data_IF_590795522281
#
_entry.id   IF_590795522281
#
_cell.length_a   1.000
_cell.length_b   1.000
_cell.length_c   1.000
_cell.angle_alpha   90.00
_cell.angle_beta   90.00
_cell.angle_gamma   90.00
#
_symmetry.space_group_name_H-M   'P 1'
#
loop_
_entity.id
_entity.type
_entity.pdbx_description
1 polymer ?
2 non-polymer ?
3 water ?
#
# COMPACT_ATOMS: atom_id res chain seq x y z
N UNK A 2 5.05 4.89 -7.27
CA UNK A 2 3.94 4.41 -6.39
C UNK A 2 3.32 5.56 -5.60
N UNK A 3 2.10 5.33 -5.11
CA UNK A 3 1.35 6.36 -4.41
C UNK A 3 1.68 6.55 -2.93
N UNK A 4 1.64 7.81 -2.48
CA UNK A 4 1.95 8.10 -1.10
C UNK A 4 1.06 7.34 -0.10
N UNK A 5 -0.23 7.18 -0.43
CA UNK A 5 -1.18 6.47 0.44
C UNK A 5 -0.74 5.04 0.71
N UNK A 6 -0.13 4.40 -0.29
CA UNK A 6 0.35 3.04 -0.14
C UNK A 6 1.51 2.97 0.86
N UNK A 7 2.53 3.80 0.66
CA UNK A 7 3.68 3.83 1.55
C UNK A 7 3.25 4.15 2.99
N UNK A 8 2.29 5.06 3.15
CA UNK A 8 1.81 5.41 4.48
C UNK A 8 1.20 4.18 5.13
N UNK A 9 0.47 3.38 4.35
CA UNK A 9 -0.13 2.17 4.89
C UNK A 9 0.97 1.18 5.28
N UNK A 10 1.97 1.05 4.41
CA UNK A 10 3.08 0.14 4.67
C UNK A 10 3.72 0.52 6.00
N UNK A 11 3.91 1.82 6.22
CA UNK A 11 4.54 2.28 7.45
C UNK A 11 3.66 2.12 8.71
N UNK A 12 2.35 2.16 8.53
CA UNK A 12 1.43 2.02 9.65
C UNK A 12 1.06 0.59 9.95
N UNK A 13 0.87 -0.19 8.90
CA UNK A 13 0.41 -1.57 9.04
C UNK A 13 1.20 -2.69 8.40
N UNK A 14 2.13 -2.33 7.51
CA UNK A 14 2.85 -3.35 6.78
C UNK A 14 4.02 -4.11 7.36
N UNK A 15 4.39 -5.16 6.64
CA UNK A 15 5.56 -5.93 6.99
C UNK A 15 6.69 -4.95 6.97
N UNK A 16 7.63 -5.11 7.91
CA UNK A 16 8.83 -4.31 8.13
C UNK A 16 9.79 -4.20 6.94
N UNK A 17 9.80 -5.22 6.11
CA UNK A 17 10.76 -5.28 5.02
C UNK A 17 10.71 -4.34 3.80
N UNK A 18 10.94 -3.06 4.03
CA UNK A 18 11.03 -2.12 2.95
C UNK A 18 11.82 -0.96 3.47
N UNK A 19 12.38 -0.20 2.55
CA UNK A 19 13.16 0.94 2.94
C UNK A 19 12.78 2.12 2.10
N UNK A 20 12.84 3.30 2.71
CA UNK A 20 12.53 4.55 2.03
C UNK A 20 13.88 5.25 1.92
N UNK A 21 14.23 5.68 0.71
CA UNK A 21 15.50 6.36 0.47
C UNK A 21 15.30 7.80 0.03
N UNK A 22 15.75 8.73 0.86
CA UNK A 22 15.66 10.16 0.56
C UNK A 22 16.93 10.40 -0.25
N UNK A 23 16.77 10.79 -1.50
CA UNK A 23 17.91 10.97 -2.36
C UNK A 23 18.37 12.41 -2.60
N UNK A 24 17.90 13.33 -1.75
CA UNK A 24 18.27 14.73 -1.88
C UNK A 24 19.52 15.04 -1.08
N UNK A 25 19.87 16.32 -1.08
CA UNK A 25 21.02 16.86 -0.37
C UNK A 25 20.92 16.41 1.10
N UNK A 26 22.06 16.24 1.76
CA UNK A 26 22.06 15.83 3.16
C UNK A 26 21.39 16.85 4.07
N UNK A 27 21.83 18.10 3.97
CA UNK A 27 21.26 19.13 4.81
C UNK A 27 19.76 19.22 4.54
N UNK A 28 19.36 19.03 3.30
CA UNK A 28 17.93 19.09 2.97
C UNK A 28 17.19 18.00 3.72
N UNK A 29 17.76 16.80 3.71
CA UNK A 29 17.21 15.65 4.40
C UNK A 29 17.03 16.02 5.85
N UNK A 30 18.08 16.58 6.44
CA UNK A 30 18.11 17.00 7.83
C UNK A 30 17.05 18.01 8.21
N UNK A 31 16.80 18.95 7.31
CA UNK A 31 15.79 19.96 7.61
C UNK A 31 14.42 19.33 7.59
N UNK A 32 14.30 18.19 6.90
CA UNK A 32 13.01 17.54 6.87
C UNK A 32 12.95 16.39 5.91
N UNK A 33 12.53 15.22 6.40
CA UNK A 33 12.41 14.04 5.56
C UNK A 33 11.25 13.17 6.02
N UNK A 34 10.86 12.24 5.16
CA UNK A 34 9.78 11.32 5.45
C UNK A 34 10.18 10.46 6.63
N UNK A 36 11.28 7.78 8.85
CA UNK A 36 11.87 6.47 8.57
C UNK A 36 12.83 6.44 7.40
N UNK A 37 12.76 7.43 6.51
CA UNK A 37 13.67 7.47 5.36
C UNK A 37 15.13 7.53 5.75
N UNK A 39 19.05 8.60 4.60
CA UNK A 39 19.68 9.62 3.76
C UNK A 39 20.63 8.97 2.80
N UNK A 41 21.97 10.47 -0.36
CA UNK A 41 22.12 11.48 -1.41
C UNK A 41 22.60 10.78 -2.68
N UNK A 42 22.01 11.21 -3.78
CA UNK A 42 22.25 10.66 -5.10
C UNK A 42 23.70 10.54 -5.58
N UNK A 43 24.58 11.42 -5.13
CA UNK A 43 25.98 11.36 -5.55
C UNK A 43 26.66 10.05 -5.17
N UNK A 44 26.20 9.42 -4.10
CA UNK A 44 26.79 8.16 -3.64
C UNK A 44 25.74 7.09 -3.36
N UNK A 45 24.59 7.21 -4.02
CA UNK A 45 23.46 6.30 -3.83
C UNK A 45 23.74 4.83 -4.08
N UNK A 46 24.26 4.49 -5.25
CA UNK A 46 24.56 3.11 -5.57
C UNK A 46 25.58 2.45 -4.61
N UNK A 47 26.74 3.09 -4.46
CA UNK A 47 27.78 2.62 -3.55
C UNK A 47 27.17 2.36 -2.17
N UNK A 48 26.46 3.35 -1.66
CA UNK A 48 25.82 3.27 -0.36
C UNK A 48 24.72 2.23 -0.23
N UNK A 49 23.85 2.16 -1.21
CA UNK A 49 22.75 1.19 -1.17
C UNK A 49 23.28 -0.22 -1.29
N UNK A 50 24.15 -0.45 -2.26
CA UNK A 50 24.67 -1.80 -2.48
C UNK A 50 25.51 -2.33 -1.31
N UNK A 51 26.06 -1.45 -0.49
CA UNK A 51 26.84 -1.92 0.63
C UNK A 51 25.97 -2.01 1.88
N UNK A 52 24.69 -1.69 1.74
CA UNK A 52 23.81 -1.68 2.89
C UNK A 52 22.44 -2.36 2.75
N UNK A 53 21.96 -2.49 1.52
CA UNK A 53 20.66 -3.09 1.26
C UNK A 53 20.71 -4.32 0.38
N UNK A 54 19.89 -5.32 0.74
CA UNK A 54 19.81 -6.54 -0.07
C UNK A 54 19.12 -6.12 -1.37
N UNK A 55 19.48 -6.75 -2.48
CA UNK A 55 18.90 -6.40 -3.77
C UNK A 55 17.44 -6.80 -3.92
N UNK A 56 16.98 -7.68 -3.05
CA UNK A 56 15.61 -8.15 -3.07
C UNK A 56 14.68 -7.27 -2.22
N UNK A 57 15.26 -6.41 -1.40
CA UNK A 57 14.46 -5.53 -0.52
C UNK A 57 13.57 -4.55 -1.28
N UNK A 58 12.33 -4.39 -0.82
CA UNK A 58 11.41 -3.45 -1.45
C UNK A 58 11.92 -2.06 -1.12
N UNK A 59 12.17 -1.25 -2.14
CA UNK A 59 12.68 0.09 -1.92
C UNK A 59 11.82 1.18 -2.58
N UNK A 60 11.57 2.25 -1.81
CA UNK A 60 10.80 3.39 -2.28
C UNK A 60 11.78 4.53 -2.32
N UNK A 61 11.83 5.24 -3.44
CA UNK A 61 12.77 6.34 -3.59
C UNK A 61 12.07 7.66 -3.89
N UNK A 62 12.64 8.76 -3.40
CA UNK A 62 12.09 10.07 -3.66
C UNK A 62 13.23 11.07 -3.56
N UNK A 63 13.21 12.06 -4.46
CA UNK A 63 14.23 13.10 -4.46
C UNK A 63 13.48 14.43 -4.49
N UNK A 64 14.16 15.50 -4.89
CA UNK A 64 13.55 16.83 -4.91
C UNK A 64 12.47 16.98 -5.98
N UNK A 65 12.56 16.20 -7.04
CA UNK A 65 11.56 16.29 -8.09
C UNK A 65 11.49 15.02 -8.89
N UNK A 66 10.60 14.95 -9.88
CA UNK A 66 10.48 13.75 -10.70
C UNK A 66 11.78 13.36 -11.40
N UNK A 67 12.53 14.34 -11.89
CA UNK A 67 13.78 14.04 -12.59
C UNK A 67 14.78 13.37 -11.65
N UNK A 68 15.01 13.96 -10.48
CA UNK A 68 15.97 13.37 -9.55
C UNK A 68 15.52 12.00 -9.06
N UNK A 69 14.22 11.86 -8.83
CA UNK A 69 13.67 10.58 -8.38
C UNK A 69 13.84 9.52 -9.44
N UNK A 70 13.48 9.84 -10.68
CA UNK A 70 13.60 8.84 -11.74
C UNK A 70 15.06 8.46 -11.96
N UNK A 71 15.97 9.42 -11.79
CA UNK A 71 17.39 9.15 -11.95
C UNK A 71 17.86 8.18 -10.86
N UNK A 72 17.45 8.44 -9.62
CA UNK A 72 17.82 7.56 -8.52
C UNK A 72 17.28 6.14 -8.78
N UNK A 73 16.03 6.06 -9.20
CA UNK A 73 15.43 4.76 -9.50
C UNK A 73 16.20 4.00 -10.58
N UNK A 74 16.61 4.70 -11.64
CA UNK A 74 17.36 4.04 -12.71
C UNK A 74 18.68 3.52 -12.19
N UNK A 75 19.38 4.35 -11.42
CA UNK A 75 20.68 3.98 -10.85
C UNK A 75 20.63 2.67 -10.06
N UNK A 76 19.75 2.63 -9.06
CA UNK A 76 19.62 1.45 -8.22
C UNK A 76 19.36 0.17 -8.99
N UNK A 77 18.47 0.25 -9.99
CA UNK A 77 18.10 -0.91 -10.82
C UNK A 77 19.29 -1.34 -11.67
N UNK A 78 19.99 -0.37 -12.23
CA UNK A 78 21.16 -0.69 -13.06
C UNK A 78 22.20 -1.33 -12.17
N UNK A 79 22.05 -1.16 -10.87
CA UNK A 79 23.00 -1.73 -9.91
C UNK A 79 22.56 -3.10 -9.45
N UNK A 80 21.46 -3.61 -10.01
CA UNK A 80 21.01 -4.92 -9.60
C UNK A 80 19.84 -4.99 -8.65
N UNK A 81 19.40 -3.86 -8.10
CA UNK A 81 18.25 -3.87 -7.19
C UNK A 81 17.00 -4.27 -7.98
N UNK A 82 16.21 -5.17 -7.42
CA UNK A 82 15.03 -5.69 -8.11
C UNK A 82 13.64 -5.14 -7.81
N UNK A 83 13.45 -4.50 -6.67
CA UNK A 83 12.13 -3.98 -6.35
C UNK A 83 12.23 -2.52 -5.94
N UNK A 84 12.37 -1.64 -6.91
CA UNK A 84 12.47 -0.24 -6.60
C UNK A 84 11.38 0.52 -7.33
N UNK A 85 10.80 1.50 -6.64
CA UNK A 85 9.75 2.30 -7.22
C UNK A 85 9.90 3.73 -6.73
N UNK A 86 9.37 4.66 -7.52
CA UNK A 86 9.43 6.07 -7.17
C UNK A 86 8.29 6.31 -6.19
N UNK A 87 8.37 7.44 -5.49
CA UNK A 87 7.33 7.84 -4.57
C UNK A 87 6.75 9.06 -5.27
N UNK A 88 5.70 8.85 -6.06
CA UNK A 88 5.07 9.95 -6.81
C UNK A 88 4.81 11.15 -5.90
N UNK A 89 5.20 12.33 -6.36
CA UNK A 89 4.95 13.53 -5.59
C UNK A 89 6.01 13.85 -4.54
N UNK A 90 6.80 12.85 -4.17
CA UNK A 90 7.84 13.07 -3.19
C UNK A 90 7.34 13.54 -1.84
N UNK A 91 8.18 14.31 -1.15
CA UNK A 91 7.85 14.84 0.17
C UNK A 91 6.51 15.58 0.19
N UNK A 92 6.35 16.53 -0.74
CA UNK A 92 5.14 17.33 -0.83
C UNK A 92 3.88 16.49 -0.83
N UNK A 93 3.85 15.46 -1.67
CA UNK A 93 2.68 14.60 -1.76
C UNK A 93 2.44 13.86 -0.46
N UNK A 94 3.53 13.57 0.25
CA UNK A 94 3.46 12.83 1.50
C UNK A 94 2.83 13.69 2.59
N UNK A 95 3.23 14.96 2.65
CA UNK A 95 2.69 15.88 3.63
C UNK A 95 1.20 16.08 3.34
N UNK A 96 0.89 16.32 2.07
CA UNK A 96 -0.49 16.54 1.66
C UNK A 96 -1.48 15.52 2.24
N UNK A 97 -1.09 14.25 2.31
CA UNK A 97 -1.99 13.22 2.82
C UNK A 97 -1.82 12.97 4.31
N UNK A 98 -1.16 13.90 5.00
CA UNK A 98 -0.96 13.76 6.43
C UNK A 98 0.23 12.96 6.93
N UNK A 99 1.11 12.54 6.04
CA UNK A 99 2.27 11.78 6.46
C UNK A 99 3.24 12.58 7.33
N UNK A 100 3.72 12.02 8.45
CA UNK A 100 4.65 12.68 9.37
C UNK A 100 6.00 13.02 8.75
N UNK A 101 6.60 14.11 9.21
CA UNK A 101 7.89 14.53 8.74
C UNK A 101 8.81 14.77 9.92
N UNK A 102 10.00 14.15 9.89
CA UNK A 102 10.94 14.34 10.98
C UNK A 102 12.14 15.18 10.52
N UNK A 103 12.69 15.95 11.45
CA UNK A 103 13.83 16.78 11.12
C UNK A 103 14.90 16.75 12.20
N UNK A 104 16.15 16.93 11.77
CA UNK A 104 17.30 16.94 12.67
C UNK A 104 17.70 18.36 13.02
N UNK A 105 18.26 18.55 14.22
CA UNK A 105 18.65 19.87 14.68
C UNK A 105 19.97 19.84 15.45
N UNK A 119 28.35 16.53 14.14
CA UNK A 119 27.06 15.88 13.97
C UNK A 119 26.88 15.32 12.55
N UNK A 120 27.86 15.59 11.69
CA UNK A 120 27.87 15.06 10.34
C UNK A 120 28.83 13.88 10.50
N UNK A 121 29.62 13.96 11.57
CA UNK A 121 30.60 12.94 11.94
C UNK A 121 29.87 11.77 12.59
N UNK A 123 26.76 11.03 11.91
CA UNK A 123 26.05 10.50 10.75
C UNK A 123 26.93 9.71 9.79
N UNK A 124 28.12 10.19 9.48
CA UNK A 124 28.98 9.46 8.56
C UNK A 124 29.54 8.20 9.24
N UNK A 125 30.10 8.38 10.43
CA UNK A 125 30.64 7.24 11.16
C UNK A 125 29.58 6.15 11.20
N UNK A 126 28.33 6.58 11.41
CA UNK A 126 27.13 5.73 11.51
C UNK A 126 27.14 4.33 10.89
N UNK B 2 25.29 7.85 33.53
CA UNK B 2 26.53 8.44 32.95
C UNK B 2 26.33 9.85 32.37
N UNK B 3 27.39 10.36 31.76
CA UNK B 3 27.42 11.69 31.18
C UNK B 3 27.10 11.68 29.69
N UNK B 4 26.47 12.75 29.22
CA UNK B 4 26.13 12.86 27.81
C UNK B 4 27.40 12.84 26.94
N UNK B 5 28.53 13.19 27.53
CA UNK B 5 29.80 13.20 26.79
C UNK B 5 30.18 11.81 26.33
N UNK B 6 29.94 10.82 27.19
CA UNK B 6 30.27 9.46 26.83
C UNK B 6 29.46 9.00 25.65
N UNK B 7 28.16 9.29 25.65
CA UNK B 7 27.29 8.90 24.54
C UNK B 7 27.67 9.63 23.27
N UNK B 8 28.01 10.91 23.38
CA UNK B 8 28.40 11.67 22.20
C UNK B 8 29.62 11.01 21.55
N UNK B 9 30.48 10.42 22.38
CA UNK B 9 31.67 9.75 21.87
C UNK B 9 31.35 8.37 21.29
N UNK B 10 30.37 7.67 21.88
CA UNK B 10 29.99 6.36 21.37
C UNK B 10 29.45 6.55 19.94
N UNK B 11 28.72 7.65 19.73
CA UNK B 11 28.13 7.94 18.41
C UNK B 11 29.12 8.50 17.39
N UNK B 12 30.11 9.25 17.87
CA UNK B 12 31.10 9.83 16.98
C UNK B 12 32.22 8.86 16.68
N UNK B 13 32.52 7.98 17.63
CA UNK B 13 33.64 7.07 17.49
C UNK B 13 33.48 5.61 17.84
N UNK B 14 32.41 5.25 18.53
CA UNK B 14 32.33 3.87 18.95
C UNK B 14 31.71 2.80 18.09
N UNK B 15 31.09 1.86 18.80
CA UNK B 15 30.40 0.80 18.16
C UNK B 15 28.94 1.17 18.34
N UNK B 16 28.06 0.58 17.55
CA UNK B 16 26.60 0.73 17.54
C UNK B 16 26.09 -0.40 18.46
N UNK B 17 26.82 -0.67 19.53
CA UNK B 17 26.45 -1.67 20.51
C UNK B 17 25.57 -1.11 21.61
N UNK B 18 24.88 -0.01 21.33
CA UNK B 18 24.05 0.60 22.35
C UNK B 18 22.66 1.05 21.92
N UNK B 19 21.77 1.24 22.88
CA UNK B 19 20.41 1.71 22.60
C UNK B 19 20.10 2.87 23.54
N UNK B 20 19.42 3.88 23.01
CA UNK B 20 19.06 5.06 23.78
C UNK B 20 17.55 5.08 24.00
N UNK B 21 17.13 5.16 25.25
CA UNK B 21 15.70 5.18 25.59
C UNK B 21 15.19 6.50 26.19
N UNK B 22 14.24 7.13 25.51
CA UNK B 22 13.64 8.38 25.99
C UNK B 22 12.39 7.90 26.76
N UNK B 23 12.43 8.02 28.07
CA UNK B 23 11.34 7.53 28.88
C UNK B 23 10.24 8.54 29.19
N UNK B 24 10.30 9.72 28.55
CA UNK B 24 9.33 10.79 28.76
C UNK B 24 7.99 10.59 28.04
N UNK B 25 7.08 11.54 28.26
CA UNK B 25 5.77 11.53 27.64
C UNK B 25 5.93 11.49 26.12
N UNK B 26 5.10 10.67 25.47
CA UNK B 26 5.16 10.49 24.02
C UNK B 26 5.16 11.78 23.20
N UNK B 27 4.33 12.74 23.60
CA UNK B 27 4.25 14.00 22.88
C UNK B 27 5.55 14.78 23.01
N UNK B 28 6.15 14.73 24.20
CA UNK B 28 7.40 15.45 24.42
C UNK B 28 8.46 14.84 23.50
N UNK B 29 8.48 13.51 23.42
CA UNK B 29 9.42 12.81 22.58
C UNK B 29 9.31 13.33 21.15
N UNK B 30 8.08 13.31 20.63
CA UNK B 30 7.80 13.77 19.27
C UNK B 30 8.26 15.18 19.00
N UNK B 31 8.18 16.04 20.02
CA UNK B 31 8.62 17.42 19.86
C UNK B 31 10.14 17.54 19.83
N UNK B 32 10.82 16.52 20.33
CA UNK B 32 12.27 16.57 20.33
C UNK B 32 12.89 15.54 21.24
N UNK B 33 13.71 14.66 20.66
CA UNK B 33 14.39 13.65 21.44
C UNK B 33 15.83 13.54 20.96
N UNK B 34 16.66 12.83 21.72
CA UNK B 34 18.05 12.68 21.33
C UNK B 34 18.02 11.82 20.06
N UNK B 36 18.17 9.18 17.41
CA UNK B 36 18.31 7.73 17.47
C UNK B 36 17.58 7.11 18.65
N UNK B 37 17.12 7.94 19.59
CA UNK B 37 16.42 7.46 20.77
C UNK B 37 15.13 6.74 20.44
N UNK B 39 11.31 5.74 21.62
CA UNK B 39 10.32 6.30 22.53
C UNK B 39 9.79 5.20 23.46
N UNK B 41 7.90 5.51 27.08
CA UNK B 41 7.34 6.15 28.28
C UNK B 41 7.46 5.23 29.52
N UNK B 42 7.90 5.77 30.66
CA UNK B 42 8.10 4.96 31.87
C UNK B 42 6.95 4.03 32.14
N UNK B 43 5.77 4.56 31.91
CA UNK B 43 4.53 3.85 32.11
C UNK B 43 4.51 2.48 31.38
N UNK B 44 5.24 2.38 30.27
CA UNK B 44 5.29 1.15 29.47
C UNK B 44 6.70 0.60 29.29
N UNK B 45 7.67 1.28 29.87
CA UNK B 45 9.08 0.92 29.73
C UNK B 45 9.50 -0.53 29.85
N UNK B 46 9.22 -1.16 30.98
CA UNK B 46 9.70 -2.53 31.16
C UNK B 46 9.02 -3.56 30.24
N UNK B 47 7.75 -3.36 29.95
CA UNK B 47 7.03 -4.27 29.06
C UNK B 47 7.56 -4.13 27.65
N UNK B 48 7.77 -2.88 27.23
CA UNK B 48 8.24 -2.62 25.89
C UNK B 48 9.71 -2.96 25.71
N UNK B 49 10.49 -2.85 26.76
CA UNK B 49 11.91 -3.14 26.64
C UNK B 49 12.21 -4.62 26.72
N UNK B 50 11.66 -5.29 27.71
CA UNK B 50 11.95 -6.70 27.87
C UNK B 50 11.50 -7.51 26.66
N UNK B 51 10.53 -7.00 25.90
CA UNK B 51 10.07 -7.72 24.71
C UNK B 51 10.74 -7.16 23.46
N UNK B 52 11.64 -6.20 23.64
CA UNK B 52 12.30 -5.60 22.49
C UNK B 52 13.83 -5.59 22.55
N UNK B 53 14.38 -5.62 23.74
CA UNK B 53 15.84 -5.60 23.88
C UNK B 53 16.43 -6.77 24.65
N UNK B 54 17.62 -7.19 24.22
CA UNK B 54 18.35 -8.25 24.88
C UNK B 54 18.81 -7.60 26.19
N UNK B 55 18.57 -8.26 27.31
CA UNK B 55 18.95 -7.72 28.60
C UNK B 55 20.45 -7.46 28.79
N UNK B 56 21.28 -7.89 27.84
CA UNK B 56 22.73 -7.67 27.96
C UNK B 56 23.19 -6.49 27.09
N UNK B 57 22.23 -5.81 26.49
CA UNK B 57 22.46 -4.67 25.61
C UNK B 57 22.83 -3.40 26.37
N UNK B 58 23.83 -2.66 25.89
CA UNK B 58 24.19 -1.41 26.55
C UNK B 58 23.03 -0.45 26.29
N UNK B 59 22.48 0.08 27.37
CA UNK B 59 21.32 0.97 27.31
C UNK B 59 21.52 2.28 28.06
N UNK B 60 21.16 3.37 27.40
CA UNK B 60 21.25 4.69 28.04
C UNK B 60 19.82 5.19 28.18
N UNK B 61 19.48 5.61 29.40
CA UNK B 61 18.14 6.09 29.67
C UNK B 61 18.07 7.53 30.15
N UNK B 62 17.05 8.25 29.69
CA UNK B 62 16.80 9.62 30.12
C UNK B 62 15.30 9.93 30.17
N UNK B 63 14.92 10.72 31.17
CA UNK B 63 13.53 11.12 31.36
C UNK B 63 13.46 12.62 31.57
N UNK B 64 12.35 13.10 32.10
CA UNK B 64 12.18 14.54 32.31
C UNK B 64 13.30 15.13 33.15
N UNK B 65 13.53 14.56 34.34
CA UNK B 65 14.58 15.04 35.21
C UNK B 65 15.36 13.89 35.82
N UNK B 66 16.23 14.18 36.79
CA UNK B 66 17.02 13.14 37.45
C UNK B 66 16.17 12.04 38.05
N UNK B 67 15.19 12.44 38.85
CA UNK B 67 14.34 11.48 39.52
C UNK B 67 13.64 10.51 38.58
N UNK B 68 13.07 11.01 37.49
CA UNK B 68 12.37 10.10 36.58
C UNK B 68 13.36 9.19 35.88
N UNK B 69 14.53 9.74 35.57
CA UNK B 69 15.57 8.98 34.90
C UNK B 69 16.05 7.82 35.76
N UNK B 70 16.39 8.09 37.02
CA UNK B 70 16.89 7.02 37.88
C UNK B 70 15.79 6.03 38.23
N UNK B 71 14.54 6.48 38.14
CA UNK B 71 13.41 5.61 38.42
C UNK B 71 13.35 4.59 37.28
N UNK B 72 13.56 5.09 36.07
CA UNK B 72 13.56 4.27 34.87
C UNK B 72 14.72 3.28 34.92
N UNK B 73 15.90 3.78 35.24
CA UNK B 73 17.08 2.93 35.31
C UNK B 73 16.82 1.76 36.25
N UNK B 74 16.35 2.06 37.45
CA UNK B 74 16.07 1.03 38.43
C UNK B 74 15.01 0.04 37.97
N UNK B 75 14.01 0.49 37.24
CA UNK B 75 12.99 -0.44 36.76
C UNK B 75 13.61 -1.46 35.83
N UNK B 76 14.38 -1.00 34.85
CA UNK B 76 15.00 -1.91 33.91
C UNK B 76 15.92 -2.89 34.63
N UNK B 77 16.71 -2.38 35.57
CA UNK B 77 17.63 -3.23 36.33
C UNK B 77 16.89 -4.28 37.16
N UNK B 78 15.83 -3.88 37.85
CA UNK B 78 15.08 -4.83 38.65
C UNK B 78 14.49 -5.87 37.70
N UNK B 79 14.33 -5.48 36.44
CA UNK B 79 13.77 -6.38 35.43
C UNK B 79 14.83 -7.25 34.75
N UNK B 80 16.07 -7.16 35.21
CA UNK B 80 17.12 -7.97 34.64
C UNK B 80 18.07 -7.35 33.61
N UNK B 81 17.84 -6.11 33.20
CA UNK B 81 18.75 -5.48 32.24
C UNK B 81 20.11 -5.19 32.91
N UNK B 82 21.12 -5.90 32.44
CA UNK B 82 22.48 -5.85 32.95
C UNK B 82 23.37 -4.66 32.66
N UNK B 83 23.07 -3.89 31.62
CA UNK B 83 23.92 -2.74 31.33
C UNK B 83 23.16 -1.45 31.05
N UNK B 84 22.43 -0.99 32.05
CA UNK B 84 21.66 0.24 31.94
C UNK B 84 22.40 1.39 32.61
N UNK B 85 22.45 2.54 31.94
CA UNK B 85 23.12 3.70 32.50
C UNK B 85 22.21 4.92 32.35
N UNK B 86 22.19 5.81 33.34
CA UNK B 86 21.35 7.00 33.23
C UNK B 86 22.08 8.04 32.37
N UNK B 87 21.33 8.80 31.59
CA UNK B 87 21.94 9.83 30.79
C UNK B 87 21.70 11.12 31.59
N UNK B 88 22.58 11.38 32.55
CA UNK B 88 22.46 12.55 33.42
C UNK B 88 22.26 13.85 32.66
N UNK B 89 21.27 14.62 33.08
CA UNK B 89 20.99 15.89 32.44
C UNK B 89 20.02 15.78 31.28
N UNK B 90 19.77 14.55 30.84
CA UNK B 90 18.85 14.32 29.75
C UNK B 90 19.04 15.13 28.47
N UNK B 91 17.92 15.42 27.83
CA UNK B 91 17.91 16.16 26.58
C UNK B 91 18.70 17.46 26.62
N UNK B 92 18.47 18.25 27.66
CA UNK B 92 19.14 19.54 27.82
C UNK B 92 20.66 19.38 27.90
N UNK B 93 21.12 18.45 28.74
CA UNK B 93 22.54 18.20 28.91
C UNK B 93 23.12 17.81 27.55
N UNK B 94 22.35 17.03 26.82
CA UNK B 94 22.76 16.57 25.50
C UNK B 94 22.92 17.72 24.51
N UNK B 95 22.01 18.68 24.55
CA UNK B 95 22.08 19.83 23.64
C UNK B 95 23.22 20.77 24.02
N UNK B 96 23.30 21.09 25.31
CA UNK B 96 24.34 21.98 25.81
C UNK B 96 25.73 21.65 25.27
N UNK B 97 25.94 20.42 24.81
CA UNK B 97 27.25 20.04 24.28
C UNK B 97 27.29 19.70 22.79
N UNK B 98 26.29 20.16 22.04
CA UNK B 98 26.27 19.92 20.61
C UNK B 98 25.53 18.66 20.18
N UNK B 99 24.81 18.04 21.12
CA UNK B 99 24.07 16.83 20.76
C UNK B 99 22.97 17.16 19.77
N UNK B 100 22.91 16.45 18.63
CA UNK B 100 21.86 16.73 17.65
C UNK B 100 20.53 16.08 18.05
N UNK B 101 19.46 16.84 17.87
CA UNK B 101 18.12 16.41 18.22
C UNK B 101 17.31 15.94 17.00
N UNK B 102 16.24 15.21 17.26
CA UNK B 102 15.36 14.68 16.22
C UNK B 102 13.94 14.97 16.67
N UNK B 103 13.14 15.56 15.79
CA UNK B 103 11.77 15.89 16.14
C UNK B 103 10.74 15.56 15.06
N UNK B 104 9.53 15.19 15.49
CA UNK B 104 8.44 14.85 14.57
C UNK B 104 7.66 16.10 14.18
N UNK B 105 6.97 16.04 13.04
CA UNK B 105 6.15 17.15 12.56
C UNK B 105 4.98 16.61 11.74
N UNK B 115 -4.50 10.40 14.59
CA UNK B 115 -3.36 11.22 14.17
C UNK B 115 -2.23 11.12 15.20
N UNK B 116 -2.59 10.83 16.44
CA UNK B 116 -1.58 10.64 17.49
C UNK B 116 -1.19 9.18 17.28
N UNK B 117 -2.21 8.37 16.97
CA UNK B 117 -2.07 6.93 16.71
C UNK B 117 -1.24 6.64 15.47
N UNK B 118 -1.49 7.38 14.40
CA UNK B 118 -0.77 7.17 13.13
C UNK B 118 0.74 7.18 13.35
N UNK B 119 1.23 8.28 13.95
CA UNK B 119 2.64 8.41 14.22
C UNK B 119 3.17 7.33 15.17
N UNK B 120 2.42 7.01 16.23
CA UNK B 120 2.90 5.98 17.17
C UNK B 120 2.95 4.61 16.50
N UNK B 121 1.99 4.36 15.63
CA UNK B 121 1.92 3.11 14.89
C UNK B 121 3.16 3.02 13.99
N UNK B 123 6.09 4.82 14.38
CA UNK B 123 7.28 4.77 15.20
C UNK B 123 7.53 3.35 15.70
N UNK B 124 6.48 2.64 16.10
CA UNK B 124 6.63 1.26 16.56
C UNK B 124 7.15 0.34 15.47
N UNK B 125 6.64 0.52 14.25
CA UNK B 125 7.10 -0.32 13.15
C UNK B 125 8.56 -0.03 12.81
N UNK B 126 8.97 1.23 12.89
CA UNK B 126 10.36 1.59 12.60
C UNK B 126 11.25 1.05 13.71
N UNK B 127 10.77 1.08 14.95
CA UNK B 127 11.56 0.58 16.07
C UNK B 127 11.79 -0.93 15.96
N UNK B 128 10.75 -1.68 15.59
CA UNK B 128 10.83 -3.14 15.45
C UNK B 128 11.77 -3.54 14.31
N UNK B 129 12.06 -2.57 13.46
CA UNK B 129 12.93 -2.80 12.30
C UNK B 129 14.37 -2.38 12.62
N UNK B 130 14.63 -2.02 13.87
CA UNK B 130 15.96 -1.60 14.26
C UNK B 130 16.85 -2.83 14.42
N UNK B 131 18.11 -2.68 14.00
CA UNK B 131 19.08 -3.77 14.05
C UNK B 131 19.06 -4.57 15.36
N UNK B 132 19.13 -3.88 16.50
CA UNK B 132 19.17 -4.57 17.79
C UNK B 132 17.86 -5.24 18.18
N UNK B 133 16.74 -4.61 17.85
CA UNK B 133 15.44 -5.21 18.18
C UNK B 133 15.30 -6.50 17.39
N UNK B 134 15.87 -6.51 16.18
CA UNK B 134 15.83 -7.68 15.32
C UNK B 134 16.73 -8.79 15.85
N UNK B 135 17.75 -8.41 16.63
CA UNK B 135 18.64 -9.41 17.20
C UNK B 135 17.87 -10.11 18.32
N UNK B 136 17.19 -9.33 19.14
CA UNK B 136 16.42 -9.87 20.25
C UNK B 136 15.33 -10.81 19.73
N UNK B 137 14.95 -10.63 18.47
CA UNK B 137 13.91 -11.45 17.86
C UNK B 137 14.47 -12.64 17.07
N UNK B 138 15.69 -12.51 16.56
CA UNK B 138 16.29 -13.58 15.80
C UNK B 138 17.02 -14.55 16.73
N UNK C 2 -30.53 -2.01 -28.54
CA UNK C 2 -30.33 -3.38 -29.10
C UNK C 2 -30.86 -4.48 -28.18
N UNK C 3 -30.81 -5.70 -28.68
CA UNK C 3 -31.32 -6.88 -27.95
C UNK C 3 -30.35 -7.46 -26.93
N UNK C 4 -30.89 -7.85 -25.77
CA UNK C 4 -30.13 -8.43 -24.67
C UNK C 4 -29.24 -9.58 -25.11
N UNK C 5 -29.74 -10.41 -26.01
CA UNK C 5 -28.98 -11.54 -26.49
C UNK C 5 -27.67 -11.10 -27.13
N UNK C 6 -27.67 -9.93 -27.76
CA UNK C 6 -26.45 -9.43 -28.42
C UNK C 6 -25.42 -9.01 -27.39
N UNK C 7 -25.82 -8.14 -26.47
CA UNK C 7 -24.92 -7.67 -25.44
C UNK C 7 -24.34 -8.87 -24.69
N UNK C 8 -25.19 -9.81 -24.31
CA UNK C 8 -24.74 -11.00 -23.59
C UNK C 8 -23.60 -11.68 -24.36
N UNK C 9 -23.74 -11.72 -25.68
CA UNK C 9 -22.72 -12.35 -26.53
C UNK C 9 -21.40 -11.57 -26.56
N UNK C 10 -21.47 -10.25 -26.59
CA UNK C 10 -20.24 -9.46 -26.61
C UNK C 10 -19.51 -9.69 -25.30
N UNK C 11 -20.28 -9.83 -24.21
CA UNK C 11 -19.69 -10.04 -22.88
C UNK C 11 -19.06 -11.41 -22.71
N UNK C 12 -19.73 -12.43 -23.18
CA UNK C 12 -19.22 -13.78 -23.08
C UNK C 12 -18.13 -14.09 -24.09
N UNK C 13 -18.28 -13.58 -25.32
CA UNK C 13 -17.35 -13.91 -26.41
C UNK C 13 -16.63 -12.82 -27.18
N UNK C 14 -17.09 -11.58 -27.08
CA UNK C 14 -16.47 -10.54 -27.88
C UNK C 14 -15.23 -9.85 -27.40
N UNK C 15 -14.79 -8.89 -28.21
CA UNK C 15 -13.60 -8.10 -27.88
C UNK C 15 -14.09 -7.03 -26.93
N UNK C 16 -13.21 -6.52 -26.06
CA UNK C 16 -13.59 -5.48 -25.11
C UNK C 16 -13.60 -4.16 -25.88
N UNK C 17 -14.60 -3.99 -26.74
CA UNK C 17 -14.72 -2.80 -27.58
C UNK C 17 -16.04 -2.08 -27.36
N UNK C 18 -16.65 -2.31 -26.20
CA UNK C 18 -17.91 -1.69 -25.85
C UNK C 18 -17.87 -1.34 -24.38
N UNK C 19 -18.77 -0.45 -23.98
CA UNK C 19 -18.86 -0.03 -22.60
C UNK C 19 -20.32 -0.08 -22.20
N UNK C 20 -20.59 -0.62 -21.01
CA UNK C 20 -21.96 -0.68 -20.54
C UNK C 20 -22.11 0.33 -19.44
N UNK C 21 -23.12 1.19 -19.58
CA UNK C 21 -23.40 2.23 -18.62
C UNK C 21 -24.70 1.98 -17.89
N UNK C 22 -24.61 1.81 -16.57
CA UNK C 22 -25.78 1.59 -15.73
C UNK C 22 -26.09 3.03 -15.30
N UNK C 23 -27.14 3.58 -15.88
CA UNK C 23 -27.52 4.95 -15.61
C UNK C 23 -28.47 5.14 -14.41
N UNK C 24 -28.60 4.11 -13.57
CA UNK C 24 -29.47 4.22 -12.41
C UNK C 24 -28.76 4.90 -11.25
N UNK C 25 -29.37 4.81 -10.08
CA UNK C 25 -28.85 5.39 -8.86
C UNK C 25 -27.64 4.59 -8.38
N UNK C 26 -26.62 5.30 -7.88
CA UNK C 26 -25.41 4.65 -7.39
C UNK C 26 -25.69 3.50 -6.43
N UNK C 27 -26.63 3.70 -5.51
CA UNK C 27 -26.99 2.68 -4.52
C UNK C 27 -27.57 1.42 -5.16
N UNK C 28 -28.44 1.61 -6.15
CA UNK C 28 -29.06 0.49 -6.83
C UNK C 28 -28.03 -0.28 -7.65
N UNK C 29 -27.06 0.45 -8.19
CA UNK C 29 -25.97 -0.13 -8.98
C UNK C 29 -25.14 -1.10 -8.15
N UNK C 30 -24.95 -0.78 -6.87
CA UNK C 30 -24.17 -1.61 -5.96
C UNK C 30 -24.96 -2.84 -5.56
N UNK C 31 -26.29 -2.71 -5.50
CA UNK C 31 -27.13 -3.84 -5.12
C UNK C 31 -27.19 -4.85 -6.26
N UNK C 32 -26.73 -4.45 -7.44
CA UNK C 32 -26.72 -5.35 -8.58
C UNK C 32 -26.62 -4.69 -9.95
N UNK C 33 -25.58 -5.01 -10.71
CA UNK C 33 -25.39 -4.44 -12.05
C UNK C 33 -24.77 -5.44 -13.03
N UNK C 34 -24.91 -5.17 -14.32
CA UNK C 34 -24.34 -6.07 -15.32
C UNK C 34 -22.81 -6.05 -15.21
N UNK C 36 -19.10 -5.64 -15.30
CA UNK C 36 -18.25 -4.67 -15.98
C UNK C 36 -18.90 -3.32 -16.23
N UNK C 37 -20.19 -3.22 -15.95
CA UNK C 37 -20.94 -1.99 -16.13
C UNK C 37 -20.39 -0.84 -15.29
N UNK C 39 -20.91 2.80 -13.35
CA UNK C 39 -22.01 3.48 -12.66
C UNK C 39 -21.98 4.95 -13.04
N UNK C 41 -25.03 7.55 -12.92
CA UNK C 41 -26.39 8.03 -12.71
C UNK C 41 -26.72 9.19 -13.66
N UNK C 42 -27.97 9.24 -14.14
CA UNK C 42 -28.40 10.25 -15.10
C UNK C 42 -28.11 11.69 -14.73
N UNK C 43 -28.33 12.02 -13.46
CA UNK C 43 -28.08 13.38 -12.99
C UNK C 43 -26.80 14.00 -13.56
N UNK C 44 -25.78 13.16 -13.80
CA UNK C 44 -24.52 13.67 -14.35
C UNK C 44 -23.93 12.77 -15.42
N UNK C 45 -24.77 11.91 -16.00
CA UNK C 45 -24.33 10.99 -17.04
C UNK C 45 -23.44 11.59 -18.12
N UNK C 46 -23.90 12.68 -18.74
CA UNK C 46 -23.17 13.30 -19.84
C UNK C 46 -21.82 13.90 -19.48
N UNK C 47 -21.70 14.42 -18.27
CA UNK C 47 -20.45 15.00 -17.79
C UNK C 47 -19.40 13.93 -17.67
N UNK C 48 -19.80 12.87 -16.98
CA UNK C 48 -18.96 11.71 -16.73
C UNK C 48 -18.57 10.95 -17.98
N UNK C 49 -19.54 10.71 -18.84
CA UNK C 49 -19.27 9.98 -20.06
C UNK C 49 -18.36 10.79 -20.97
N UNK C 50 -18.73 12.04 -21.24
CA UNK C 50 -17.96 12.88 -22.14
C UNK C 50 -16.48 13.05 -21.80
N UNK C 51 -16.13 13.05 -20.52
CA UNK C 51 -14.75 13.22 -20.12
C UNK C 51 -13.98 11.90 -20.01
N UNK C 52 -14.73 10.82 -19.78
CA UNK C 52 -14.16 9.49 -19.61
C UNK C 52 -14.21 8.56 -20.82
N UNK C 53 -15.15 8.79 -21.72
CA UNK C 53 -15.31 7.94 -22.89
C UNK C 53 -15.12 8.65 -24.23
N UNK C 54 -14.62 7.91 -25.21
CA UNK C 54 -14.43 8.42 -26.55
C UNK C 54 -15.83 8.32 -27.20
N UNK C 55 -16.22 9.33 -27.98
CA UNK C 55 -17.53 9.33 -28.60
C UNK C 55 -17.77 8.30 -29.70
N UNK C 56 -16.72 7.60 -30.10
CA UNK C 56 -16.81 6.58 -31.14
C UNK C 56 -17.09 5.21 -30.50
N UNK C 57 -16.80 5.11 -29.22
CA UNK C 57 -16.96 3.90 -28.40
C UNK C 57 -18.35 3.29 -28.34
N UNK C 58 -18.47 2.02 -28.70
CA UNK C 58 -19.77 1.34 -28.63
C UNK C 58 -20.23 1.44 -27.19
N UNK C 59 -21.44 1.97 -27.00
CA UNK C 59 -21.98 2.14 -25.66
C UNK C 59 -23.39 1.57 -25.50
N UNK C 60 -23.54 0.65 -24.55
CA UNK C 60 -24.84 0.05 -24.26
C UNK C 60 -25.31 0.67 -22.96
N UNK C 61 -26.50 1.23 -22.96
CA UNK C 61 -27.03 1.89 -21.78
C UNK C 61 -28.27 1.22 -21.23
N UNK C 62 -28.47 1.32 -19.92
CA UNK C 62 -29.66 0.76 -19.30
C UNK C 62 -29.97 1.50 -18.00
N UNK C 63 -31.25 1.83 -17.81
CA UNK C 63 -31.68 2.51 -16.61
C UNK C 63 -32.64 1.61 -15.85
N UNK C 64 -33.45 2.20 -14.98
CA UNK C 64 -34.42 1.42 -14.21
C UNK C 64 -35.57 0.97 -15.12
N UNK C 65 -35.99 1.85 -16.02
CA UNK C 65 -37.07 1.53 -16.92
C UNK C 65 -36.75 1.97 -18.34
N UNK C 66 -37.63 1.63 -19.27
CA UNK C 66 -37.42 1.99 -20.68
C UNK C 66 -37.35 3.50 -20.92
N UNK C 67 -38.08 4.28 -20.12
CA UNK C 67 -38.08 5.72 -20.27
C UNK C 67 -36.73 6.32 -19.88
N UNK C 68 -36.26 5.99 -18.68
CA UNK C 68 -34.98 6.51 -18.21
C UNK C 68 -33.86 6.06 -19.15
N UNK C 69 -34.00 4.84 -19.66
CA UNK C 69 -33.01 4.30 -20.55
C UNK C 69 -32.92 5.10 -21.84
N UNK C 70 -34.05 5.30 -22.51
CA UNK C 70 -34.05 6.03 -23.78
C UNK C 70 -33.70 7.51 -23.57
N UNK C 71 -34.01 8.01 -22.38
CA UNK C 71 -33.72 9.39 -22.05
C UNK C 71 -32.22 9.54 -21.90
N UNK C 72 -31.61 8.52 -21.30
CA UNK C 72 -30.18 8.49 -21.08
C UNK C 72 -29.45 8.39 -22.41
N UNK C 73 -30.03 7.61 -23.32
CA UNK C 73 -29.44 7.42 -24.65
C UNK C 73 -29.51 8.71 -25.45
N UNK C 74 -30.68 9.33 -25.47
CA UNK C 74 -30.86 10.58 -26.21
C UNK C 74 -29.86 11.60 -25.71
N UNK C 75 -29.77 11.75 -24.39
CA UNK C 75 -28.83 12.69 -23.80
C UNK C 75 -27.44 12.51 -24.38
N UNK C 76 -27.00 11.26 -24.38
CA UNK C 76 -25.68 10.92 -24.87
C UNK C 76 -25.54 11.16 -26.37
N UNK C 77 -26.57 10.81 -27.14
CA UNK C 77 -26.50 10.99 -28.59
C UNK C 77 -26.44 12.46 -28.95
N UNK C 78 -27.27 13.27 -28.32
CA UNK C 78 -27.27 14.69 -28.62
C UNK C 78 -25.98 15.35 -28.13
N UNK C 79 -25.29 14.67 -27.20
CA UNK C 79 -24.06 15.21 -26.64
C UNK C 79 -22.87 14.88 -27.55
N UNK C 80 -23.12 14.14 -28.63
CA UNK C 80 -22.06 13.80 -29.56
C UNK C 80 -21.73 12.32 -29.68
N UNK C 81 -22.26 11.51 -28.77
CA UNK C 81 -21.97 10.10 -28.82
C UNK C 81 -22.64 9.43 -30.01
N UNK C 82 -21.80 8.86 -30.89
CA UNK C 82 -22.23 8.25 -32.14
C UNK C 82 -22.59 6.77 -32.18
N UNK C 83 -22.39 6.04 -31.08
CA UNK C 83 -22.71 4.62 -31.06
C UNK C 83 -23.28 4.13 -29.75
N UNK C 84 -24.38 4.76 -29.36
CA UNK C 84 -25.09 4.42 -28.15
C UNK C 84 -26.33 3.65 -28.53
N UNK C 85 -26.70 2.69 -27.71
CA UNK C 85 -27.91 1.94 -27.97
C UNK C 85 -28.41 1.54 -26.61
N UNK C 86 -29.70 1.35 -26.50
CA UNK C 86 -30.27 0.96 -25.23
C UNK C 86 -30.34 -0.54 -25.09
N UNK C 87 -30.31 -1.01 -23.85
CA UNK C 87 -30.44 -2.43 -23.59
C UNK C 87 -31.96 -2.57 -23.48
N UNK C 88 -32.60 -2.96 -24.58
CA UNK C 88 -34.04 -3.14 -24.63
C UNK C 88 -34.52 -4.14 -23.57
N UNK C 89 -35.40 -3.69 -22.69
CA UNK C 89 -35.90 -4.55 -21.65
C UNK C 89 -35.16 -4.32 -20.35
N UNK C 90 -34.05 -3.59 -20.43
CA UNK C 90 -33.26 -3.27 -19.25
C UNK C 90 -32.74 -4.50 -18.52
N UNK C 91 -32.51 -4.33 -17.22
CA UNK C 91 -31.99 -5.40 -16.36
C UNK C 91 -32.88 -6.63 -16.35
N UNK C 92 -34.20 -6.39 -16.38
CA UNK C 92 -35.16 -7.46 -16.36
C UNK C 92 -35.02 -8.35 -17.60
N UNK C 93 -34.73 -7.73 -18.75
CA UNK C 93 -34.55 -8.48 -19.98
C UNK C 93 -33.24 -9.25 -19.93
N UNK C 94 -32.25 -8.65 -19.27
CA UNK C 94 -30.94 -9.26 -19.11
C UNK C 94 -31.03 -10.52 -18.26
N UNK C 95 -31.74 -10.42 -17.15
CA UNK C 95 -31.86 -11.57 -16.27
C UNK C 95 -32.75 -12.64 -16.89
N UNK C 96 -33.63 -12.22 -17.80
CA UNK C 96 -34.54 -13.15 -18.45
C UNK C 96 -33.86 -14.17 -19.37
N UNK C 97 -32.63 -13.90 -19.77
CA UNK C 97 -31.93 -14.84 -20.65
C UNK C 97 -30.70 -15.42 -19.96
N UNK C 98 -30.68 -15.31 -18.63
CA UNK C 98 -29.57 -15.85 -17.86
C UNK C 98 -28.35 -14.97 -17.68
N UNK C 99 -28.50 -13.67 -17.92
CA UNK C 99 -27.38 -12.76 -17.78
C UNK C 99 -26.95 -12.58 -16.34
N UNK C 100 -25.66 -12.76 -16.01
CA UNK C 100 -25.18 -12.60 -14.64
C UNK C 100 -25.19 -11.15 -14.19
N UNK C 101 -25.24 -10.96 -12.87
CA UNK C 101 -25.21 -9.63 -12.27
C UNK C 101 -24.19 -9.64 -11.13
N UNK C 102 -23.49 -8.52 -10.94
CA UNK C 102 -22.50 -8.40 -9.86
C UNK C 102 -23.04 -7.45 -8.82
N UNK C 103 -22.70 -7.71 -7.56
CA UNK C 103 -23.15 -6.86 -6.48
C UNK C 103 -22.08 -6.67 -5.43
N UNK C 104 -22.07 -5.48 -4.83
CA UNK C 104 -21.09 -5.14 -3.79
C UNK C 104 -21.58 -5.55 -2.40
N UNK C 105 -20.64 -5.72 -1.47
CA UNK C 105 -20.96 -6.06 -0.10
C UNK C 105 -19.80 -5.66 0.81
N UNK C 117 -18.67 4.46 0.23
CA UNK C 117 -17.74 5.53 0.60
C UNK C 117 -16.30 5.17 0.20
N UNK C 118 -15.80 4.06 0.74
CA UNK C 118 -14.46 3.58 0.40
C UNK C 118 -14.68 2.80 -0.86
N UNK C 119 -15.88 2.23 -0.96
CA UNK C 119 -16.27 1.46 -2.13
C UNK C 119 -16.36 2.43 -3.30
N UNK C 120 -17.11 3.50 -3.12
CA UNK C 120 -17.27 4.48 -4.18
C UNK C 120 -15.92 4.99 -4.67
N UNK C 121 -14.98 5.18 -3.74
CA UNK C 121 -13.65 5.67 -4.10
C UNK C 121 -12.89 4.58 -4.85
N UNK C 123 -14.33 2.00 -6.52
CA UNK C 123 -15.00 1.74 -7.79
C UNK C 123 -14.51 2.79 -8.79
N UNK C 124 -14.49 4.04 -8.34
CA UNK C 124 -14.05 5.16 -9.15
C UNK C 124 -12.63 4.96 -9.68
N UNK C 125 -11.73 4.65 -8.76
CA UNK C 125 -10.33 4.45 -9.09
C UNK C 125 -10.18 3.30 -10.09
N UNK C 126 -10.95 2.25 -9.87
CA UNK C 126 -10.92 1.08 -10.74
C UNK C 126 -11.44 1.39 -12.14
N UNK C 127 -12.51 2.18 -12.21
CA UNK C 127 -13.07 2.55 -13.50
C UNK C 127 -12.10 3.44 -14.28
N UNK C 128 -11.36 4.28 -13.58
CA UNK C 128 -10.39 5.16 -14.22
C UNK C 128 -9.20 4.37 -14.76
N UNK C 129 -9.20 3.07 -14.48
CA UNK C 129 -8.12 2.20 -14.94
C UNK C 129 -8.56 1.33 -16.12
N UNK C 130 -9.84 1.43 -16.47
CA UNK C 130 -10.40 0.64 -17.58
C UNK C 130 -9.76 1.04 -18.90
N UNK C 131 -9.56 0.07 -19.77
CA UNK C 131 -8.91 0.30 -21.05
C UNK C 131 -9.50 1.49 -21.80
N UNK C 132 -10.81 1.49 -22.01
CA UNK C 132 -11.46 2.57 -22.74
C UNK C 132 -11.26 3.92 -22.08
N UNK C 133 -11.21 3.96 -20.76
CA UNK C 133 -11.03 5.24 -20.09
C UNK C 133 -9.59 5.73 -20.24
N UNK C 134 -8.63 4.82 -20.11
CA UNK C 134 -7.23 5.20 -20.25
C UNK C 134 -6.98 5.65 -21.69
N UNK C 135 -7.65 5.01 -22.65
CA UNK C 135 -7.49 5.36 -24.05
C UNK C 135 -8.01 6.75 -24.35
N UNK C 136 -9.09 7.14 -23.68
CA UNK C 136 -9.65 8.47 -23.90
C UNK C 136 -8.68 9.50 -23.37
N UNK C 137 -8.37 9.39 -22.08
CA UNK C 137 -7.47 10.31 -21.40
C UNK C 137 -6.11 10.47 -22.07
N UNK C 138 -5.64 9.44 -22.76
CA UNK C 138 -4.35 9.50 -23.43
C UNK C 138 -4.54 9.77 -24.92
N UNK D 2 1.34 -10.22 3.59
CA UNK D 2 1.07 -8.76 3.53
C UNK D 2 -0.18 -8.44 4.34
N UNK D 3 -0.31 -7.16 4.69
CA UNK D 3 -1.44 -6.67 5.50
C UNK D 3 -2.56 -6.13 4.61
N UNK D 4 -3.80 -6.37 5.04
CA UNK D 4 -4.97 -5.92 4.30
C UNK D 4 -5.02 -4.39 4.10
N UNK D 5 -4.53 -3.65 5.09
CA UNK D 5 -4.52 -2.20 4.99
C UNK D 5 -3.72 -1.74 3.78
N UNK D 6 -2.62 -2.45 3.50
CA UNK D 6 -1.75 -2.10 2.37
C UNK D 6 -2.39 -2.45 1.05
N UNK D 7 -3.01 -3.62 0.95
CA UNK D 7 -3.66 -4.04 -0.28
C UNK D 7 -4.85 -3.12 -0.56
N UNK D 8 -5.50 -2.69 0.52
CA UNK D 8 -6.64 -1.80 0.39
C UNK D 8 -6.19 -0.46 -0.18
N UNK D 9 -4.97 -0.03 0.16
CA UNK D 9 -4.44 1.23 -0.35
C UNK D 9 -4.07 1.10 -1.83
N UNK D 10 -3.57 -0.07 -2.23
CA UNK D 10 -3.20 -0.29 -3.63
C UNK D 10 -4.44 -0.08 -4.49
N UNK D 11 -5.52 -0.75 -4.09
CA UNK D 11 -6.81 -0.69 -4.79
C UNK D 11 -7.45 0.69 -4.82
N UNK D 12 -7.36 1.43 -3.73
CA UNK D 12 -7.96 2.75 -3.67
C UNK D 12 -7.11 3.82 -4.33
N UNK D 13 -5.82 3.80 -4.07
CA UNK D 13 -4.95 4.84 -4.58
C UNK D 13 -3.79 4.47 -5.48
N UNK D 14 -3.42 3.21 -5.51
CA UNK D 14 -2.28 2.82 -6.31
C UNK D 14 -2.48 2.51 -7.78
N UNK D 15 -1.36 2.34 -8.47
CA UNK D 15 -1.32 2.01 -9.88
C UNK D 15 -1.77 0.55 -10.00
N UNK D 16 -2.37 0.19 -11.14
CA UNK D 16 -2.83 -1.18 -11.39
C UNK D 16 -1.62 -2.07 -11.70
N UNK D 17 -0.73 -2.25 -10.72
CA UNK D 17 0.47 -3.05 -10.95
C UNK D 17 0.60 -4.26 -10.05
N UNK D 18 -0.53 -4.82 -9.64
CA UNK D 18 -0.54 -6.01 -8.81
C UNK D 18 -1.71 -6.86 -9.29
N UNK D 19 -1.84 -8.07 -8.76
CA UNK D 19 -2.93 -8.93 -9.14
C UNK D 19 -3.29 -9.75 -7.90
N UNK D 20 -4.58 -9.82 -7.59
CA UNK D 20 -5.03 -10.59 -6.44
C UNK D 20 -5.62 -11.89 -6.95
N UNK D 21 -5.22 -12.99 -6.32
CA UNK D 21 -5.70 -14.30 -6.70
C UNK D 21 -6.51 -14.94 -5.56
N UNK D 22 -7.78 -15.21 -5.83
CA UNK D 22 -8.65 -15.85 -4.86
C UNK D 22 -8.45 -17.33 -5.17
N UNK D 23 -7.79 -18.04 -4.26
CA UNK D 23 -7.49 -19.44 -4.51
C UNK D 23 -8.53 -20.44 -4.01
N UNK D 24 -9.64 -19.92 -3.50
CA UNK D 24 -10.68 -20.78 -2.98
C UNK D 24 -11.49 -21.40 -4.10
N UNK D 25 -12.53 -22.12 -3.67
CA UNK D 25 -13.48 -22.80 -4.54
C UNK D 25 -14.23 -21.74 -5.36
N UNK D 26 -14.45 -22.01 -6.63
CA UNK D 26 -15.15 -21.06 -7.48
C UNK D 26 -16.47 -20.58 -6.86
N UNK D 27 -17.28 -21.52 -6.38
CA UNK D 27 -18.56 -21.16 -5.78
C UNK D 27 -18.41 -20.16 -4.64
N UNK D 28 -17.34 -20.28 -3.88
CA UNK D 28 -17.12 -19.36 -2.76
C UNK D 28 -16.78 -17.99 -3.34
N UNK D 29 -15.89 -18.01 -4.34
CA UNK D 29 -15.48 -16.79 -5.03
C UNK D 29 -16.72 -15.99 -5.42
N UNK D 30 -17.66 -16.67 -6.05
CA UNK D 30 -18.88 -16.03 -6.51
C UNK D 30 -19.74 -15.43 -5.40
N UNK D 31 -19.60 -15.91 -4.17
CA UNK D 31 -20.42 -15.34 -3.10
C UNK D 31 -19.78 -14.13 -2.46
N UNK D 32 -18.52 -13.89 -2.78
CA UNK D 32 -17.83 -12.74 -2.21
C UNK D 32 -16.33 -12.82 -2.43
N UNK D 33 -15.77 -11.79 -3.06
CA UNK D 33 -14.35 -11.77 -3.29
C UNK D 33 -13.82 -10.35 -3.35
N UNK D 34 -12.52 -10.20 -3.16
CA UNK D 34 -11.92 -8.88 -3.21
C UNK D 34 -12.07 -8.38 -4.63
N UNK D 36 -11.72 -7.01 -8.25
CA UNK D 36 -10.67 -7.21 -9.22
C UNK D 36 -10.00 -8.57 -9.13
N UNK D 37 -10.13 -9.24 -7.99
CA UNK D 37 -9.50 -10.54 -7.81
C UNK D 37 -9.88 -11.53 -8.91
N UNK D 39 -10.36 -15.53 -10.13
CA UNK D 39 -10.71 -16.82 -9.56
C UNK D 39 -9.78 -17.92 -10.06
N UNK D 41 -8.89 -21.50 -8.31
CA UNK D 41 -8.87 -22.56 -7.30
C UNK D 41 -7.51 -23.27 -7.32
N UNK D 42 -6.95 -23.53 -6.14
CA UNK D 42 -5.63 -24.16 -6.00
C UNK D 42 -5.31 -25.30 -6.95
N UNK D 43 -6.21 -26.27 -7.04
CA UNK D 43 -6.02 -27.43 -7.89
C UNK D 43 -5.45 -27.11 -9.27
N UNK D 44 -5.89 -26.01 -9.86
CA UNK D 44 -5.45 -25.62 -11.20
C UNK D 44 -4.72 -24.27 -11.18
N UNK D 45 -4.37 -23.84 -9.98
CA UNK D 45 -3.71 -22.58 -9.79
C UNK D 45 -2.46 -22.34 -10.61
N UNK D 46 -1.55 -23.28 -10.58
CA UNK D 46 -0.30 -23.09 -11.28
C UNK D 46 -0.39 -23.13 -12.80
N UNK D 47 -1.32 -23.90 -13.34
CA UNK D 47 -1.48 -23.91 -14.78
C UNK D 47 -2.10 -22.58 -15.15
N UNK D 48 -3.22 -22.30 -14.51
CA UNK D 48 -3.99 -21.09 -14.78
C UNK D 48 -3.16 -19.81 -14.64
N UNK D 49 -2.30 -19.76 -13.63
CA UNK D 49 -1.47 -18.59 -13.38
C UNK D 49 -0.30 -18.41 -14.34
N UNK D 50 0.45 -19.47 -14.56
CA UNK D 50 1.62 -19.39 -15.44
C UNK D 50 1.22 -19.08 -16.88
N UNK D 51 0.01 -19.50 -17.26
CA UNK D 51 -0.48 -19.26 -18.62
C UNK D 51 -1.20 -17.92 -18.71
N UNK D 52 -1.38 -17.28 -17.56
CA UNK D 52 -2.08 -16.01 -17.51
C UNK D 52 -1.29 -14.77 -17.08
N UNK D 53 -0.37 -14.93 -16.13
CA UNK D 53 0.40 -13.79 -15.63
C UNK D 53 1.90 -13.81 -15.88
N UNK D 54 2.49 -12.61 -15.85
CA UNK D 54 3.93 -12.42 -16.03
C UNK D 54 4.54 -12.86 -14.69
N UNK D 55 5.67 -13.55 -14.73
CA UNK D 55 6.32 -14.05 -13.52
C UNK D 55 6.87 -13.01 -12.52
N UNK D 56 6.95 -11.76 -12.95
CA UNK D 56 7.46 -10.68 -12.08
C UNK D 56 6.33 -9.81 -11.55
N UNK D 57 5.10 -10.23 -11.81
CA UNK D 57 3.93 -9.51 -11.37
C UNK D 57 3.76 -9.62 -9.85
N UNK D 58 3.54 -8.49 -9.19
CA UNK D 58 3.31 -8.48 -7.76
C UNK D 58 1.99 -9.23 -7.61
N UNK D 59 1.99 -10.28 -6.81
CA UNK D 59 0.78 -11.05 -6.63
C UNK D 59 0.41 -11.20 -5.18
N UNK D 60 -0.87 -11.00 -4.90
CA UNK D 60 -1.41 -11.16 -3.56
C UNK D 60 -2.36 -12.35 -3.63
N UNK D 61 -2.15 -13.33 -2.76
CA UNK D 61 -2.96 -14.53 -2.74
C UNK D 61 -3.68 -14.67 -1.42
N UNK D 62 -4.87 -15.24 -1.48
CA UNK D 62 -5.65 -15.47 -0.27
C UNK D 62 -6.57 -16.66 -0.50
N UNK D 63 -6.58 -17.58 0.45
CA UNK D 63 -7.42 -18.76 0.36
C UNK D 63 -8.43 -18.80 1.47
N UNK D 64 -8.95 -20.00 1.77
CA UNK D 64 -9.95 -20.17 2.81
C UNK D 64 -9.30 -20.04 4.20
N UNK D 65 -8.11 -20.61 4.33
CA UNK D 65 -7.39 -20.52 5.59
C UNK D 65 -5.97 -20.05 5.32
N UNK D 66 -5.15 -19.94 6.36
CA UNK D 66 -3.77 -19.52 6.17
C UNK D 66 -3.00 -20.68 5.54
N UNK D 67 -3.43 -21.90 5.87
CA UNK D 67 -2.79 -23.09 5.33
C UNK D 67 -2.92 -23.12 3.81
N UNK D 68 -4.14 -22.98 3.32
CA UNK D 68 -4.37 -23.01 1.88
C UNK D 68 -3.67 -21.83 1.21
N UNK D 69 -3.63 -20.69 1.90
CA UNK D 69 -2.99 -19.50 1.36
C UNK D 69 -1.49 -19.71 1.19
N UNK D 70 -0.82 -20.23 2.22
CA UNK D 70 0.63 -20.47 2.14
C UNK D 70 0.95 -21.62 1.19
N UNK D 71 0.02 -22.55 1.07
CA UNK D 71 0.19 -23.69 0.17
C UNK D 71 0.13 -23.21 -1.28
N UNK D 72 -0.76 -22.27 -1.56
CA UNK D 72 -0.90 -21.73 -2.91
C UNK D 72 0.31 -20.85 -3.22
N UNK D 73 0.73 -20.07 -2.22
CA UNK D 73 1.89 -19.19 -2.39
C UNK D 73 3.14 -20.02 -2.68
N UNK D 74 3.33 -21.09 -1.93
CA UNK D 74 4.49 -21.93 -2.18
C UNK D 74 4.37 -22.50 -3.58
N UNK D 75 3.19 -23.00 -3.92
CA UNK D 75 2.95 -23.58 -5.25
C UNK D 75 3.36 -22.64 -6.39
N UNK D 76 3.07 -21.35 -6.23
CA UNK D 76 3.41 -20.36 -7.25
C UNK D 76 4.89 -20.02 -7.25
N UNK D 77 5.50 -20.06 -6.08
CA UNK D 77 6.93 -19.75 -5.99
C UNK D 77 7.77 -20.81 -6.68
N UNK D 78 7.53 -22.07 -6.35
CA UNK D 78 8.28 -23.15 -6.96
C UNK D 78 8.01 -23.09 -8.46
N UNK D 79 6.76 -22.75 -8.80
CA UNK D 79 6.35 -22.64 -10.19
C UNK D 79 7.16 -21.57 -10.89
N UNK D 80 7.92 -20.79 -10.12
CA UNK D 80 8.74 -19.75 -10.70
C UNK D 80 8.30 -18.33 -10.48
N UNK D 81 7.11 -18.13 -9.91
CA UNK D 81 6.66 -16.77 -9.67
C UNK D 81 7.55 -16.14 -8.62
N UNK D 82 8.06 -14.95 -8.96
CA UNK D 82 8.99 -14.23 -8.10
C UNK D 82 8.40 -13.47 -6.91
N UNK D 83 7.37 -12.66 -7.16
CA UNK D 83 6.79 -11.85 -6.09
C UNK D 83 5.36 -12.17 -5.66
N UNK D 84 5.20 -13.21 -4.85
CA UNK D 84 3.90 -13.57 -4.35
C UNK D 84 3.85 -13.26 -2.87
N UNK D 85 2.77 -12.63 -2.43
CA UNK D 85 2.60 -12.30 -1.02
C UNK D 85 1.28 -12.86 -0.56
N UNK D 86 1.25 -13.37 0.67
CA UNK D 86 0.00 -13.89 1.22
C UNK D 86 -0.75 -12.67 1.70
N UNK D 87 -2.04 -12.84 1.94
CA UNK D 87 -2.85 -11.76 2.48
C UNK D 87 -3.28 -12.27 3.85
N UNK D 88 -2.64 -11.73 4.88
CA UNK D 88 -2.91 -12.11 6.25
C UNK D 88 -4.38 -12.03 6.60
N UNK D 89 -4.92 -13.13 7.13
CA UNK D 89 -6.32 -13.14 7.52
C UNK D 89 -7.29 -13.30 6.37
N UNK D 90 -6.78 -13.57 5.17
CA UNK D 90 -7.63 -13.75 4.02
C UNK D 90 -8.76 -12.75 3.87
N UNK D 91 -9.88 -13.22 3.34
CA UNK D 91 -11.06 -12.39 3.13
C UNK D 91 -11.62 -11.81 4.41
N UNK D 92 -11.66 -12.60 5.47
CA UNK D 92 -12.20 -12.14 6.75
C UNK D 92 -11.49 -10.88 7.23
N UNK D 93 -10.16 -10.90 7.21
CA UNK D 93 -9.37 -9.76 7.63
C UNK D 93 -9.61 -8.54 6.74
N UNK D 94 -9.77 -8.81 5.46
CA UNK D 94 -10.04 -7.75 4.49
C UNK D 94 -11.35 -7.05 4.84
N UNK D 95 -12.38 -7.83 5.17
CA UNK D 95 -13.69 -7.29 5.52
C UNK D 95 -13.71 -6.64 6.89
N UNK D 96 -12.84 -7.09 7.79
CA UNK D 96 -12.77 -6.56 9.15
C UNK D 96 -12.32 -5.11 9.16
N UNK D 97 -11.53 -4.71 8.17
CA UNK D 97 -11.05 -3.34 8.08
C UNK D 97 -11.93 -2.53 7.12
N UNK D 98 -13.05 -3.13 6.72
CA UNK D 98 -13.96 -2.43 5.83
C UNK D 98 -13.64 -2.62 4.36
N UNK D 99 -13.07 -3.77 4.02
CA UNK D 99 -12.74 -4.05 2.65
C UNK D 99 -14.02 -4.29 1.87
N UNK D 100 -14.19 -3.65 0.71
CA UNK D 100 -15.39 -3.87 -0.10
C UNK D 100 -15.25 -5.21 -0.78
N UNK D 101 -16.36 -5.95 -0.80
CA UNK D 101 -16.40 -7.27 -1.42
C UNK D 101 -17.38 -7.26 -2.59
N UNK D 102 -17.14 -8.11 -3.57
CA UNK D 102 -17.98 -8.20 -4.75
C UNK D 102 -18.42 -9.63 -4.98
N UNK D 103 -19.69 -9.82 -5.37
CA UNK D 103 -20.21 -11.16 -5.62
C UNK D 103 -21.23 -11.25 -6.75
N UNK D 104 -21.42 -12.46 -7.28
CA UNK D 104 -22.35 -12.68 -8.38
C UNK D 104 -23.74 -13.14 -7.91
N UNK D 105 -24.71 -13.04 -8.81
CA UNK D 105 -26.10 -13.47 -8.56
C UNK D 105 -26.83 -13.65 -9.89
N UNK D 118 -21.62 -20.23 -18.24
CA UNK D 118 -22.09 -18.94 -18.74
C UNK D 118 -21.55 -17.77 -17.90
N UNK D 119 -21.68 -17.86 -16.59
CA UNK D 119 -21.14 -16.81 -15.72
C UNK D 119 -19.66 -17.15 -15.66
N UNK D 120 -19.37 -18.44 -15.69
CA UNK D 120 -18.00 -18.91 -15.67
C UNK D 120 -17.34 -18.51 -16.99
N UNK D 121 -18.13 -18.54 -18.06
CA UNK D 121 -17.58 -18.19 -19.35
C UNK D 121 -17.30 -16.70 -19.37
N UNK D 123 -16.82 -14.71 -16.70
CA UNK D 123 -15.74 -14.46 -15.76
C UNK D 123 -14.35 -14.71 -16.36
N UNK D 124 -14.17 -15.86 -17.01
CA UNK D 124 -12.88 -16.17 -17.64
C UNK D 124 -12.54 -15.21 -18.78
N UNK D 125 -13.53 -14.99 -19.65
CA UNK D 125 -13.37 -14.11 -20.78
C UNK D 125 -12.93 -12.73 -20.32
N UNK D 126 -13.54 -12.22 -19.25
CA UNK D 126 -13.16 -10.89 -18.77
C UNK D 126 -11.78 -10.91 -18.15
N UNK D 127 -11.46 -11.99 -17.45
CA UNK D 127 -10.15 -12.11 -16.82
C UNK D 127 -9.06 -12.05 -17.90
N UNK D 128 -9.35 -12.62 -19.07
CA UNK D 128 -8.39 -12.61 -20.17
C UNK D 128 -8.29 -11.24 -20.85
N UNK D 129 -9.16 -10.31 -20.47
CA UNK D 129 -9.12 -8.96 -21.01
C UNK D 129 -8.39 -8.02 -20.05
N UNK D 130 -7.98 -8.55 -18.90
CA UNK D 130 -7.27 -7.75 -17.90
C UNK D 130 -5.95 -7.21 -18.46
N UNK D 131 -5.59 -6.00 -18.07
CA UNK D 131 -4.36 -5.37 -18.52
C UNK D 131 -3.20 -6.36 -18.42
N UNK D 132 -2.92 -6.81 -17.21
CA UNK D 132 -1.83 -7.75 -16.96
C UNK D 132 -1.88 -9.06 -17.72
N UNK D 133 -3.08 -9.56 -18.01
CA UNK D 133 -3.17 -10.80 -18.75
C UNK D 133 -2.89 -10.56 -20.24
N UNK D 134 -3.26 -9.38 -20.74
CA UNK D 134 -2.99 -9.06 -22.13
C UNK D 134 -1.48 -8.91 -22.31
N UNK D 135 -0.84 -8.28 -21.32
CA UNK D 135 0.61 -8.05 -21.35
C UNK D 135 1.37 -9.37 -21.45
N UNK D 136 0.98 -10.34 -20.63
CA UNK D 136 1.64 -11.62 -20.65
C UNK D 136 1.58 -12.36 -21.98
N UNK D 137 0.49 -12.17 -22.73
CA UNK D 137 0.33 -12.87 -23.99
C UNK D 137 1.04 -12.25 -25.19
N UNK D 138 1.27 -10.94 -25.15
CA UNK D 138 1.98 -10.29 -26.24
C UNK D 138 3.46 -10.29 -25.87
#
# INVERSE_FOLDING_TARGET
XSDAHVLKSRLEWGEPAFTILDVRDRSTYNDGHIXGAXAXPIEDLVDRASSSLEKSRDIYVYGAGDEQTSQAVNLLRSAGFEHVSELKGGLAAWKAIGGPTEGIIESRTPAGADDYNVVSRXQNHLENQKKEVLEHHHHHH
XSDAHVLKSRLEWGEPAFTILDVRDRSTYNDGHIXGAXAXPIEDLVDRASSSLEKSRDIYVYGAGDEQTSQAVNLLRSAGFEHVSELKGGLAAWKAIGGPTEGIIESRTPAGADDYNVVSRXQNHLENQKKEVLEHHHHHH
XSDAHVLKSRLEWGEPAFTILDVRDRSTYNDGHIXGAXAXPIEDLVDRASSSLEKSRDIYVYGAGDEQTSQAVNLLRSAGFEHVSELKGGLAAWKAIGGPTEGIIESRTPAGADDYNVVSRXQNHLENQKKEVLEHHHHHH
XSDAHVLKSRLEWGEPAFTILDVRDRSTYNDGHIXGAXAXPIEDLVDRASSSLEKSRDIYVYGAGDEQTSQAVNLLRSAGFEHVSELKGGLAAWKAIGGPTEGIIESRTPAGADDYNVVSRXQNHLENQKKEVLEHHHHHH
#
